data_IF_365694132386
#
_entry.id   IF_365694132386
#
_cell.length_a   1.000
_cell.length_b   1.000
_cell.length_c   1.000
_cell.angle_alpha   90.00
_cell.angle_beta   90.00
_cell.angle_gamma   90.00
#
_symmetry.space_group_name_H-M   'P 1'
#
loop_
_entity.id
_entity.type
_entity.pdbx_description
1 polymer ?
#
# COMPACT_ATOMS: atom_id res chain seq x y z
N UNK A 1 5.12 14.82 3.08
CA UNK A 1 4.31 14.21 4.20
C UNK A 1 3.72 14.99 5.53
N UNK A 2 2.39 15.03 5.45
CA UNK A 2 1.67 15.86 6.11
C UNK A 2 1.21 14.71 7.30
N UNK A 3 1.84 14.83 8.87
CA UNK A 3 1.54 14.04 9.66
C UNK A 3 0.46 14.48 10.74
N UNK A 4 -0.62 14.20 11.37
CA UNK A 4 -1.15 14.80 12.36
C UNK A 4 -0.50 13.77 13.82
N UNK A 5 -0.33 14.57 14.47
CA UNK A 5 0.02 14.03 16.27
C UNK A 5 -1.43 14.26 16.85
N UNK A 6 -1.93 13.82 17.76
CA UNK A 6 -2.97 13.85 18.73
C UNK A 6 -2.86 13.10 19.87
N UNK A 7 -2.15 13.76 20.90
CA UNK A 7 -1.73 13.22 22.63
C UNK A 7 -2.09 14.85 23.18
N UNK A 8 -2.62 14.20 24.64
CA UNK A 8 -2.58 15.56 25.40
C UNK A 8 -1.57 15.83 26.21
N UNK A 9 -0.76 15.14 26.01
CA UNK A 9 1.15 15.12 26.59
C UNK A 9 2.09 15.58 25.80
N UNK A 10 2.22 17.20 25.63
CA UNK A 10 3.04 18.00 24.53
C UNK A 10 4.26 17.15 24.32
N UNK A 11 5.28 16.37 25.61
CA UNK A 11 6.08 15.81 25.81
C UNK A 11 6.29 14.80 24.78
N UNK A 12 5.14 14.15 24.59
CA UNK A 12 5.46 13.01 24.09
C UNK A 12 4.69 13.25 22.71
N UNK A 13 4.03 14.33 22.02
CA UNK A 13 4.25 14.89 20.93
C UNK A 13 5.60 15.19 20.10
N UNK A 14 6.35 15.66 21.05
CA UNK A 14 7.55 15.89 20.99
C UNK A 14 8.47 14.70 20.64
N UNK A 15 8.23 13.36 21.46
CA UNK A 15 9.11 12.73 21.14
C UNK A 15 8.90 11.87 19.66
N UNK A 16 7.41 11.63 19.51
CA UNK A 16 6.93 10.88 18.80
C UNK A 16 7.83 11.89 16.94
N UNK A 17 7.04 13.17 17.20
CA UNK A 17 8.02 14.13 16.22
C UNK A 17 9.53 13.94 16.08
N UNK A 18 9.88 14.03 17.11
CA UNK A 18 11.66 13.40 17.22
C UNK A 18 12.07 12.52 15.83
N UNK A 19 11.54 11.29 16.21
CA UNK A 19 11.74 9.82 16.03
C UNK A 19 11.33 9.96 14.99
N UNK A 20 10.16 10.61 14.35
CA UNK A 20 9.58 10.30 12.68
C UNK A 20 10.39 11.43 12.04
N UNK A 21 11.18 12.65 12.58
CA UNK A 21 11.81 13.21 11.72
C UNK A 21 13.25 12.85 11.40
N UNK A 22 13.77 12.20 12.83
CA UNK A 22 14.90 11.22 12.19
C UNK A 22 15.02 10.25 10.98
N UNK A 23 13.67 9.40 11.22
CA UNK A 23 13.53 8.25 10.14
C UNK A 23 13.37 9.10 8.90
N UNK A 24 12.69 10.09 8.92
CA UNK A 24 12.59 11.09 7.54
C UNK A 24 13.61 11.61 7.06
N UNK A 25 14.86 11.85 8.00
CA UNK A 25 16.24 12.67 7.19
C UNK A 25 16.71 10.95 6.67
N UNK A 26 16.68 9.93 7.31
CA UNK A 26 16.86 8.93 6.71
C UNK A 26 16.58 8.75 5.19
N UNK A 27 15.24 8.56 5.00
CA UNK A 27 14.91 8.60 3.65
C UNK A 27 15.06 10.10 2.74
N UNK A 28 15.50 11.02 3.29
CA UNK A 28 15.13 11.87 2.55
C UNK A 28 13.58 12.81 2.37
N UNK A 29 12.76 12.54 2.76
CA UNK A 29 11.74 13.02 2.69
C UNK A 29 11.10 14.23 3.80
N UNK A 30 10.48 15.03 3.64
CA UNK A 30 10.01 16.42 3.77
C UNK A 30 8.94 16.02 4.81
N UNK A 31 8.62 16.07 6.23
CA UNK A 31 7.67 16.23 7.26
C UNK A 31 7.27 17.01 7.33
N UNK A 32 6.21 17.20 7.53
CA UNK A 32 4.75 18.57 7.98
C UNK A 32 4.25 17.98 8.95
N UNK A 33 4.57 18.81 10.37
CA UNK A 33 3.86 18.04 11.58
C UNK A 33 2.95 19.17 12.37
N UNK A 34 1.74 19.18 12.49
CA UNK A 34 0.57 19.40 13.32
C UNK A 34 0.10 18.77 14.43
N UNK A 35 -0.07 19.49 15.11
CA UNK A 35 -0.28 18.40 16.39
C UNK A 35 -2.00 19.41 17.25
N UNK A 36 -2.12 18.00 18.08
CA UNK A 36 -3.65 18.48 18.42
C UNK A 36 -3.48 17.67 19.97
N UNK A 37 -3.71 19.14 20.85
CA UNK A 37 -4.26 17.99 22.33
C UNK A 37 -5.55 17.52 22.58
N UNK A 38 -6.02 17.16 21.69
CA UNK A 38 -7.39 16.59 21.91
C UNK A 38 -7.83 15.78 21.15
N UNK A 39 -8.68 15.25 20.33
CA UNK A 39 -9.53 14.63 19.68
C UNK A 39 -10.44 15.48 19.15
N UNK A 40 -11.28 16.50 19.60
CA UNK A 40 -12.31 17.42 19.37
C UNK A 40 -11.09 18.73 18.58
N UNK A 41 -10.25 18.69 18.82
CA UNK A 41 -9.30 19.83 18.37
C UNK A 41 -9.03 19.57 16.85
N UNK A 42 -8.70 18.33 16.78
CA UNK A 42 -8.21 17.61 15.64
C UNK A 42 -9.71 17.60 14.63
N UNK A 43 -10.92 16.83 15.28
CA UNK A 43 -12.16 16.66 14.34
C UNK A 43 -12.59 18.27 13.96
N UNK A 44 -12.30 19.36 14.35
CA UNK A 44 -12.38 20.69 14.21
C UNK A 44 -11.44 20.78 12.73
N UNK A 45 -10.36 20.68 13.09
CA UNK A 45 -9.11 20.59 11.92
C UNK A 45 -9.49 19.52 10.76
N UNK A 46 -9.90 18.76 10.67
CA UNK A 46 -10.30 17.34 9.69
C UNK A 46 -11.85 18.09 9.34
N UNK A 47 -12.30 19.20 9.41
CA UNK A 47 -13.48 19.42 8.70
C UNK A 47 -12.84 20.31 7.32
N UNK A 48 -11.81 21.20 7.66
CA UNK A 48 -11.25 21.85 6.67
C UNK A 48 -9.74 21.39 6.19
N UNK A 49 -9.38 20.57 6.37
CA UNK A 49 -8.40 20.20 6.11
C UNK A 49 -8.41 18.23 6.13
N UNK A 50 -8.26 17.85 4.78
CA UNK A 50 -8.64 16.42 4.72
C UNK A 50 -7.21 15.91 4.33
N UNK A 51 -6.01 16.63 3.92
CA UNK A 51 -4.80 15.92 3.39
C UNK A 51 -3.76 15.26 3.91
N UNK A 52 -3.69 15.25 5.50
CA UNK A 52 -3.17 14.33 6.58
C UNK A 52 -2.47 12.80 5.50
N UNK A 53 -1.30 12.56 5.83
CA UNK A 53 -1.06 10.96 5.21
C UNK A 53 -0.62 10.37 6.31
N UNK A 54 -0.80 10.93 7.81
CA UNK A 54 -0.53 9.87 8.45
C UNK A 54 -1.16 10.31 9.75
N UNK A 55 -1.81 9.33 10.77
CA UNK A 55 -2.63 9.91 12.25
C UNK A 55 -1.66 9.08 13.17
N UNK A 56 -0.85 9.74 13.86
CA UNK A 56 -0.28 8.94 15.23
C UNK A 56 -0.92 9.37 16.08
N UNK A 57 -2.10 8.61 16.82
CA UNK A 57 -3.32 9.18 18.21
C UNK A 57 -3.10 8.19 19.30
N UNK A 58 -2.75 8.81 20.44
CA UNK A 58 -3.09 8.36 21.42
C UNK A 58 -4.43 8.10 21.91
N UNK A 59 -4.65 6.73 22.25
CA UNK A 59 -5.69 5.79 22.76
C UNK A 59 -6.45 6.97 23.98
N UNK A 60 -6.30 7.35 25.02
CA UNK A 60 -6.35 8.12 26.45
C UNK A 60 -5.96 9.22 26.40
N UNK A 61 -7.54 10.11 25.71
CA UNK A 61 -7.74 11.64 25.55
C UNK A 61 -8.60 11.84 25.85
N UNK A 62 -8.66 13.25 26.82
CA UNK A 62 -10.27 13.68 26.93
C UNK A 62 -11.54 12.73 27.07
N UNK A 63 -12.56 13.96 26.17
CA UNK A 63 -13.85 13.37 26.35
C UNK A 63 -14.09 12.24 24.93
N UNK A 64 -12.94 12.34 24.04
CA UNK A 64 -13.29 11.67 22.61
C UNK A 64 -12.27 10.84 22.48
N UNK A 65 -11.97 9.47 22.90
CA UNK A 65 -11.10 8.64 22.92
C UNK A 65 -10.61 8.81 21.31
N UNK A 66 -9.10 8.63 20.79
CA UNK A 66 -8.19 8.18 19.92
C UNK A 66 -8.87 6.95 19.01
N UNK A 67 -9.44 6.14 19.82
CA UNK A 67 -10.06 5.11 19.00
C UNK A 67 -11.65 5.01 18.36
N UNK A 68 -12.47 6.34 19.36
CA UNK A 68 -13.80 7.02 18.95
C UNK A 68 -13.71 7.89 17.72
N UNK A 69 -12.06 8.64 18.09
CA UNK A 69 -11.71 9.37 16.54
C UNK A 69 -11.53 8.90 15.68
N UNK A 70 -10.36 7.66 15.30
CA UNK A 70 -10.52 6.77 14.38
C UNK A 70 -11.27 6.03 13.71
N UNK A 71 -12.53 5.81 14.32
CA UNK A 71 -13.95 4.94 13.79
C UNK A 71 -14.55 6.02 13.34
N UNK A 72 -14.84 7.53 13.88
CA UNK A 72 -15.42 8.60 12.90
C UNK A 72 -14.32 8.91 11.99
N UNK A 73 -13.17 8.86 11.73
CA UNK A 73 -11.95 8.73 10.51
C UNK A 73 -12.96 7.77 9.48
N UNK A 74 -12.52 6.81 10.06
CA UNK A 74 -12.97 5.88 9.11
C UNK A 74 -14.38 5.99 8.36
N UNK A 75 -14.72 6.60 8.81
CA UNK A 75 -16.59 6.58 8.13
C UNK A 75 -15.93 7.49 6.60
N UNK A 76 -15.22 8.32 6.79
CA UNK A 76 -14.69 9.26 5.33
C UNK A 76 -13.87 9.15 5.14
N UNK A 77 -12.89 8.64 5.55
CA UNK A 77 -11.78 8.01 4.97
C UNK A 77 -10.92 6.10 5.84
N UNK A 78 -11.16 5.41 4.59
CA UNK A 78 -11.06 4.01 4.78
C UNK A 78 -9.58 3.86 4.77
N UNK A 79 -8.81 4.60 4.56
CA UNK A 79 -7.20 4.55 3.46
C UNK A 79 -6.51 5.16 4.25
N UNK A 80 -6.41 6.68 4.76
CA UNK A 80 -5.41 7.13 5.88
C UNK A 80 -4.60 6.25 6.80
N UNK A 81 -3.41 5.72 6.74
CA UNK A 81 -2.82 5.33 7.57
C UNK A 81 -2.85 5.83 9.31
N UNK A 82 -3.15 4.75 10.12
CA UNK A 82 -3.61 5.16 11.79
C UNK A 82 -2.45 4.43 12.36
N UNK A 83 -1.51 5.29 13.09
CA UNK A 83 -0.65 4.68 14.66
C UNK A 83 -1.05 4.86 15.53
N UNK A 84 -1.73 3.65 16.26
CA UNK A 84 -1.99 4.15 17.92
C UNK A 84 -0.64 4.38 18.56
N UNK A 85 -0.47 5.08 19.24
CA UNK A 85 0.39 5.19 20.79
C UNK A 85 -0.33 5.65 22.22
N UNK A 86 -0.33 4.18 22.82
CA UNK A 86 -0.77 4.33 24.06
C UNK A 86 0.05 3.80 25.51
N UNK A 87 -0.73 3.75 26.58
CA UNK A 87 0.39 3.30 28.05
C UNK A 87 -0.25 2.27 27.82
N UNK A 88 -1.52 1.50 27.60
CA UNK A 88 -1.78 0.30 27.83
C UNK A 88 -2.25 -0.88 26.48
N UNK A 89 -1.73 -1.86 27.00
CA UNK A 89 -2.25 -3.27 26.31
C UNK A 89 -3.30 -3.52 25.73
N UNK A 90 -4.26 -3.11 26.82
CA UNK A 90 -5.49 -4.15 26.65
C UNK A 90 -6.30 -3.69 25.27
N UNK A 91 -6.18 -2.39 24.80
CA UNK A 91 -6.08 -2.05 23.53
C UNK A 91 -6.00 -2.32 22.14
N UNK A 92 -5.06 -3.51 22.45
CA UNK A 92 -4.57 -4.00 20.89
C UNK A 92 -5.29 -4.86 20.41
N UNK A 93 -6.34 -5.39 21.11
CA UNK A 93 -7.66 -5.92 20.77
C UNK A 93 -8.67 -5.63 20.65
N UNK A 94 -8.66 -4.26 20.24
CA UNK A 94 -9.59 -3.48 19.56
C UNK A 94 -9.36 -2.68 18.06
N UNK A 95 -7.98 -3.09 17.44
CA UNK A 95 -7.39 -3.00 16.34
C UNK A 95 -7.70 -3.22 15.11
N UNK A 96 -8.75 -4.44 15.19
CA UNK A 96 -8.94 -4.39 13.95
C UNK A 96 -10.27 -4.30 13.28
N UNK A 97 -11.31 -3.06 14.06
CA UNK A 97 -12.05 -2.47 14.25
C UNK A 97 -11.93 -1.60 13.06
N UNK A 98 -11.04 -0.59 13.12
CA UNK A 98 -10.04 0.71 12.30
C UNK A 98 -9.17 0.22 11.64
N UNK A 99 -8.74 -0.89 11.68
CA UNK A 99 -7.14 -1.62 10.42
C UNK A 99 -6.38 -0.50 10.52
N UNK A 100 -5.92 -0.47 11.64
CA UNK A 100 -4.59 0.48 12.29
C UNK A 100 -3.66 -0.28 11.96
N UNK A 101 -2.50 1.03 10.92
CA UNK A 101 -0.90 0.33 10.49
C UNK A 101 -0.34 -0.07 11.74
N UNK A 102 -0.28 0.27 12.93
CA UNK A 102 0.23 -0.41 14.21
C UNK A 102 -0.31 0.46 15.23
N UNK A 103 0.35 -0.55 16.45
CA UNK A 103 -0.16 0.37 18.46
C UNK A 103 1.51 -0.13 18.45
N UNK A 104 1.85 1.04 19.36
CA UNK A 104 2.87 1.29 20.05
C UNK A 104 2.51 1.21 21.71
N UNK A 105 3.36 0.93 22.13
CA UNK A 105 2.96 1.32 23.61
C UNK A 105 3.88 2.01 24.55
N UNK A 106 3.39 2.73 25.12
CA UNK A 106 4.31 4.17 25.79
C UNK A 106 5.28 3.11 26.95
N UNK A 107 6.93 3.63 26.49
CA UNK A 107 7.18 4.58 26.41
C UNK A 107 7.74 4.41 24.44
N UNK A 108 7.47 5.07 23.77
CA UNK A 108 7.04 4.76 22.40
C UNK A 108 8.90 4.01 21.76
N UNK A 109 8.82 2.72 21.09
CA UNK A 109 9.61 2.17 20.86
C UNK A 109 10.48 2.74 19.42
N UNK A 110 11.50 3.40 19.62
CA UNK A 110 11.68 4.36 17.86
C UNK A 110 12.14 3.07 16.93
N UNK A 111 12.77 1.46 16.92
CA UNK A 111 12.69 0.50 16.13
C UNK A 111 11.60 0.07 15.35
N UNK A 112 10.14 0.06 16.70
CA UNK A 112 9.01 -0.12 16.18
C UNK A 112 8.35 0.72 15.35
N UNK A 113 8.34 1.62 15.83
CA UNK A 113 7.71 3.41 14.69
C UNK A 113 8.15 3.46 13.56
N UNK A 114 9.99 2.99 13.57
CA UNK A 114 10.51 2.85 12.26
C UNK A 114 10.43 1.95 11.21
N UNK A 115 9.68 0.46 11.84
CA UNK A 115 9.51 -0.29 11.61
C UNK A 115 7.83 -0.28 10.61
N UNK A 116 6.93 0.72 11.21
CA UNK A 116 5.49 0.94 10.96
C UNK A 116 5.54 1.75 9.88
N UNK A 117 6.61 3.02 10.01
CA UNK A 117 6.56 4.30 9.21
C UNK A 117 7.33 3.44 7.58
N UNK A 118 7.98 2.83 7.66
CA UNK A 118 8.56 1.98 6.90
C UNK A 118 7.90 1.25 5.65
N UNK A 119 6.79 0.72 6.44
CA UNK A 119 5.07 0.24 5.49
C UNK A 119 4.31 1.33 5.38
N UNK A 120 5.00 2.22 5.52
CA UNK A 120 3.95 3.79 4.75
C UNK A 120 4.89 3.66 3.80
N UNK A 121 6.49 3.67 3.74
CA UNK A 121 7.13 4.45 2.34
C UNK A 121 6.93 2.99 1.33
N UNK A 122 6.83 1.64 1.75
CA UNK A 122 6.54 0.27 1.01
C UNK A 122 5.22 0.75 0.08
N UNK A 123 4.08 1.27 0.79
CA UNK A 123 3.16 1.44 0.36
C UNK A 123 2.99 2.57 -0.58
N UNK A 124 3.88 3.91 -0.50
CA UNK A 124 4.19 4.78 -1.15
C UNK A 124 5.24 4.68 -2.18
N UNK A 125 6.08 3.55 -2.08
CA UNK A 125 6.69 3.18 -2.96
C UNK A 125 5.97 2.34 -4.41
N UNK A 126 5.80 4.19 -4.71
CA UNK A 126 5.07 4.37 -6.03
C UNK A 126 3.88 3.27 -6.35
N UNK A 127 2.75 3.43 -6.02
CA UNK A 127 1.80 2.60 -6.93
C UNK A 127 2.16 2.70 -8.23
N UNK A 128 3.23 1.62 -8.85
CA UNK A 128 3.06 2.04 -10.16
C UNK A 128 2.21 1.96 -11.19
N UNK A 129 1.96 3.13 -11.82
CA UNK A 129 0.58 2.96 -12.72
C UNK A 129 0.74 2.98 -14.18
N UNK A 130 -0.14 2.27 -14.88
CA UNK A 130 -0.08 2.64 -16.33
C UNK A 130 -0.87 3.54 -16.64
N UNK A 131 -0.60 4.05 -17.84
CA UNK A 131 -1.93 4.98 -18.38
C UNK A 131 -1.79 4.00 -19.78
N UNK A 132 -3.13 3.66 -19.89
CA UNK A 132 -3.71 2.97 -20.85
C UNK A 132 -5.00 3.92 -21.88
N UNK A 133 -4.67 3.33 -23.23
CA UNK A 133 -6.16 3.46 -23.96
C UNK A 133 -7.12 2.10 -23.43
N UNK A 134 -8.49 2.52 -23.40
CA UNK A 134 -9.10 1.12 -23.41
C UNK A 134 -9.94 2.07 -24.57
N UNK A 135 -10.89 1.30 -25.19
CA UNK A 135 -11.80 1.79 -26.13
C UNK A 135 -12.88 3.38 -26.50
N UNK A 136 -12.67 3.40 -25.30
CA UNK A 136 -13.71 5.18 -25.08
C UNK A 136 -13.22 5.81 -24.20
N UNK A 137 -11.83 5.68 -23.21
CA UNK A 137 -11.31 6.48 -22.33
C UNK A 137 -9.82 6.28 -22.11
N UNK A 138 -8.90 7.19 -21.67
CA UNK A 138 -7.57 7.00 -21.14
C UNK A 138 -7.51 6.96 -19.86
N UNK A 139 -7.33 5.78 -19.18
CA UNK A 139 -7.31 5.52 -17.50
C UNK A 139 -6.05 5.54 -16.86
N UNK A 140 -5.72 6.06 -15.84
CA UNK A 140 -4.55 5.06 -14.87
C UNK A 140 -4.96 4.11 -14.04
N UNK A 141 -4.28 3.08 -14.67
CA UNK A 141 -4.88 1.69 -13.63
C UNK A 141 -3.04 1.32 -12.96
N UNK A 142 -3.60 1.27 -11.72
CA UNK A 142 -2.81 0.63 -10.90
C UNK A 142 -2.53 -0.64 -10.99
N UNK A 143 -0.48 -1.08 -11.12
CA UNK A 143 -0.07 -2.23 -11.54
C UNK A 143 -0.21 -3.26 -10.27
N UNK A 144 -0.13 -2.64 -9.39
CA UNK A 144 -1.27 -3.73 -8.28
C UNK A 144 -2.49 -4.35 -8.11
N UNK A 145 -3.29 -3.34 -9.20
CA UNK A 145 -4.00 -4.39 -9.28
C UNK A 145 -4.62 -5.04 -10.73
N UNK A 146 -3.43 -5.23 -11.76
CA UNK A 146 -3.22 -5.59 -12.90
C UNK A 146 -2.67 -7.47 -12.56
N UNK A 147 -4.05 -8.81 -12.35
CA UNK A 147 -3.37 -9.60 -12.54
C UNK A 147 -2.80 -10.30 -13.78
N UNK A 148 -3.37 -9.92 -14.81
CA UNK A 148 -2.34 -10.38 -16.37
C UNK A 148 -2.51 -9.44 -17.49
N UNK A 149 -1.46 -9.35 -18.47
CA UNK A 149 -2.41 -9.21 -19.37
C UNK A 149 -2.05 -9.81 -20.84
N UNK A 150 -3.33 -10.53 -21.39
CA UNK A 150 -3.05 -11.52 -23.12
C UNK A 150 -3.35 -10.64 -24.32
N UNK A 151 -2.83 -10.94 -25.52
CA UNK A 151 -2.83 -10.08 -26.35
C UNK A 151 -3.84 -10.82 -27.14
N UNK A 152 -4.72 -9.99 -27.69
CA UNK A 152 -5.99 -9.89 -28.10
C UNK A 152 -6.03 -9.02 -29.48
N UNK A 153 -5.89 -9.79 -30.87
CA UNK A 153 -5.87 -9.20 -32.42
C UNK A 153 -4.86 -8.15 -32.13
N UNK A 154 -5.24 -7.06 -32.80
CA UNK A 154 -3.92 -5.84 -32.67
C UNK A 154 -3.78 -4.75 -31.25
N UNK A 155 -4.95 -5.44 -30.33
CA UNK A 155 -4.38 -4.78 -29.43
C UNK A 155 -4.25 -5.87 -28.02
N UNK A 156 -5.05 -5.39 -26.82
CA UNK A 156 -4.75 -6.06 -25.69
C UNK A 156 -5.90 -6.28 -24.68
N UNK A 157 -5.82 -7.37 -24.05
CA UNK A 157 -6.71 -7.50 -22.48
C UNK A 157 -6.24 -7.44 -21.42
N UNK A 158 -6.63 -6.27 -20.71
CA UNK A 158 -6.23 -6.63 -19.16
C UNK A 158 -6.99 -6.92 -18.29
N UNK A 159 -6.93 -7.80 -17.34
CA UNK A 159 -7.41 -8.67 -16.26
C UNK A 159 -6.80 -8.31 -15.04
N UNK A 160 -8.05 -7.29 -14.18
CA UNK A 160 -7.57 -6.65 -13.28
C UNK A 160 -8.32 -7.47 -11.82
N UNK A 161 -8.40 -6.74 -10.82
CA UNK A 161 -8.92 -7.36 -9.63
C UNK A 161 -10.34 -7.61 -9.62
N UNK A 162 -10.48 -6.38 -10.55
CA UNK A 162 -12.15 -5.82 -10.33
C UNK A 162 -12.85 -6.01 -11.56
N UNK A 163 -11.84 -5.69 -12.64
CA UNK A 163 -12.85 -5.97 -14.15
C UNK A 163 -11.89 -5.82 -14.89
N UNK A 164 -12.46 -6.41 -16.41
CA UNK A 164 -11.44 -6.50 -17.66
C UNK A 164 -11.37 -5.65 -18.56
N UNK A 165 -10.68 -5.31 -19.23
CA UNK A 165 -10.49 -3.72 -19.82
C UNK A 165 -9.89 -4.12 -21.17
N UNK A 166 -10.71 -3.95 -22.21
CA UNK A 166 -9.50 -3.91 -23.46
C UNK A 166 -9.22 -2.80 -24.03
N UNK A 167 -8.06 -2.66 -24.34
CA UNK A 167 -7.04 -2.02 -24.85
C UNK A 167 -6.54 -1.61 -26.18
N UNK A 168 -6.08 -0.48 -26.36
CA UNK A 168 -5.86 -0.28 -27.76
C UNK A 168 -4.55 -0.20 -27.87
N UNK A 169 -3.76 -0.61 -27.23
CA UNK A 169 -2.47 -0.84 -27.17
C UNK A 169 -2.13 -2.50 -27.76
N UNK A 170 -1.00 -2.32 -27.78
CA UNK A 170 -0.63 -4.06 -28.46
C UNK A 170 -0.14 -4.55 -26.83
N UNK A 171 -0.07 -5.72 -27.48
CA UNK A 171 0.48 -6.63 -26.14
C UNK A 171 1.77 -6.09 -25.73
N UNK A 172 2.83 -5.68 -27.18
CA UNK A 172 4.28 -5.67 -27.01
C UNK A 172 4.17 -4.08 -26.65
N UNK A 173 3.61 -3.09 -26.71
CA UNK A 173 3.62 -1.59 -26.05
C UNK A 173 3.32 -1.25 -24.42
N UNK A 174 1.94 -2.70 -23.90
CA UNK A 174 2.32 -2.42 -22.44
C UNK A 174 2.95 -3.56 -22.36
N UNK A 175 3.53 -4.41 -22.41
CA UNK A 175 4.74 -5.03 -22.04
C UNK A 175 5.84 -4.27 -21.46
N UNK A 176 6.67 -3.39 -22.39
CA UNK A 176 7.40 -2.34 -22.27
C UNK A 176 7.30 -1.66 -21.46
N UNK A 177 6.24 -0.90 -21.34
CA UNK A 177 5.51 -0.17 -20.18
C UNK A 177 5.90 -0.91 -19.21
N UNK A 178 5.11 -2.27 -18.64
CA UNK A 178 5.21 -3.28 -17.57
C UNK A 178 6.48 -3.26 -17.24
N UNK A 179 7.68 -4.07 -17.95
CA UNK A 179 8.82 -4.40 -17.86
C UNK A 179 9.60 -3.85 -16.82
N UNK A 180 10.11 -2.10 -16.69
CA UNK A 180 10.81 -1.68 -15.89
C UNK A 180 9.92 -1.79 -14.83
N UNK A 181 9.17 -1.80 -14.78
CA UNK A 181 8.49 -2.05 -13.28
C UNK A 181 8.78 -3.45 -12.19
N UNK A 182 9.00 -4.11 -12.72
CA UNK A 182 9.86 -5.74 -12.09
C UNK A 182 8.91 -6.57 -11.37
N UNK A 183 7.46 -6.21 -12.07
CA UNK A 183 6.98 -6.87 -10.82
C UNK A 183 5.72 -8.21 -12.33
N UNK A 184 6.36 -8.19 -13.05
CA UNK A 184 5.72 -9.31 -13.78
C UNK A 184 6.46 -9.41 -14.93
N UNK A 185 5.77 -10.97 -15.37
CA UNK A 185 6.83 -11.46 -16.11
C UNK A 185 6.09 -12.15 -17.55
N UNK A 186 6.56 -12.19 -18.50
CA UNK A 186 6.24 -13.18 -19.86
C UNK A 186 6.29 -14.23 -20.08
N UNK A 187 5.28 -15.05 -19.62
CA UNK A 187 5.28 -16.47 -19.44
C UNK A 187 4.78 -17.18 -20.76
N UNK A 188 4.27 -16.72 -21.40
CA UNK A 188 3.91 -16.97 -22.82
C UNK A 188 3.78 -15.77 -24.00
N UNK A 189 3.72 -16.04 -25.56
CA UNK A 189 3.78 -15.01 -26.37
C UNK A 189 2.25 -14.43 -26.53
N UNK A 190 1.55 -14.73 -25.47
CA UNK A 190 0.38 -14.12 -25.82
C UNK A 190 0.17 -13.68 -24.00
N UNK A 191 0.78 -13.97 -23.29
CA UNK A 191 0.62 -13.68 -21.78
C UNK A 191 1.66 -13.13 -21.18
N UNK A 192 1.53 -11.40 -20.27
CA UNK A 192 2.30 -11.21 -19.03
C UNK A 192 1.63 -11.11 -18.01
N UNK A 193 2.23 -11.92 -16.71
CA UNK A 193 1.55 -12.10 -15.61
C UNK A 193 2.64 -11.26 -14.80
N UNK A 194 1.36 -10.29 -13.57
CA UNK A 194 1.99 -10.23 -12.58
C UNK A 194 1.86 -11.29 -11.41
N UNK A 195 3.46 -11.15 -10.96
CA UNK A 195 3.77 -12.18 -9.87
C UNK A 195 3.26 -12.20 -8.55
N UNK A 196 3.07 -10.66 -8.50
CA UNK A 196 2.22 -10.59 -7.08
C UNK A 196 0.98 -11.24 -6.54
N UNK A 197 0.28 -12.13 -8.04
CA UNK A 197 -1.12 -13.14 -8.08
C UNK A 197 -0.40 -14.24 -8.32
N UNK A 198 0.73 -14.70 -8.09
CA UNK A 198 1.22 -16.25 -8.45
C UNK A 198 1.56 -16.93 -7.21
N UNK A 199 0.37 -17.88 -7.17
CA UNK A 199 0.53 -18.52 -5.92
C UNK A 199 1.47 -20.25 -6.21
N UNK A 200 1.64 -20.22 -7.65
CA UNK A 200 2.34 -21.20 -7.85
C UNK A 200 2.90 -21.55 -9.32
N UNK A 201 3.77 -22.24 -9.66
CA UNK A 201 4.14 -23.00 -10.77
C UNK A 201 4.52 -24.70 -10.75
N UNK A 202 2.69 -24.86 -11.53
CA UNK A 202 2.88 -26.37 -11.86
C UNK A 202 2.36 -26.87 -13.28
N UNK A 203 2.82 -28.13 -13.41
CA UNK A 203 2.14 -28.56 -14.84
C UNK A 203 2.66 -27.69 -16.03
N UNK A 204 3.89 -26.77 -16.07
CA UNK A 204 4.09 -25.76 -17.01
C UNK A 204 2.90 -24.54 -16.90
N UNK A 205 2.30 -24.33 -16.04
CA UNK A 205 1.31 -23.42 -15.50
C UNK A 205 1.79 -22.50 -14.29
N UNK A 206 1.12 -21.25 -14.73
CA UNK A 206 1.21 -20.35 -13.70
C UNK A 206 0.03 -20.65 -12.98
N UNK A 207 -0.23 -20.80 -11.49
CA UNK A 207 -1.59 -20.68 -11.26
C UNK A 207 -1.38 -19.45 -10.22
N UNK A 208 -3.11 -18.57 -10.59
CA UNK A 208 -3.23 -17.60 -9.06
C UNK A 208 -3.80 -17.36 -8.59
N UNK A 209 -3.81 -16.30 -7.58
CA UNK A 209 -4.30 -16.40 -6.47
C UNK A 209 -6.19 -16.74 -6.85
N UNK A 210 -6.75 -16.36 -7.90
CA UNK A 210 -7.58 -16.47 -7.67
C UNK A 210 -8.19 -17.93 -8.56
N UNK A 211 -7.47 -18.78 -9.00
CA UNK A 211 -7.51 -19.95 -9.00
C UNK A 211 -7.54 -20.21 -10.47
N UNK A 212 -7.20 -19.28 -11.43
CA UNK A 212 -6.79 -19.20 -13.02
C UNK A 212 -5.44 -19.87 -13.74
N UNK A 213 -6.00 -20.52 -14.22
CA UNK A 213 -4.29 -21.34 -14.83
C UNK A 213 -3.85 -20.78 -16.20
N UNK A 214 -2.73 -20.27 -16.31
CA UNK A 214 -2.13 -19.33 -17.33
C UNK A 214 -0.92 -20.25 -18.41
N UNK A 215 -0.56 -20.52 -19.39
CA UNK A 215 0.38 -21.53 -19.54
C UNK A 215 1.62 -20.73 -20.15
N UNK A 216 2.98 -21.42 -19.40
CA UNK A 216 4.01 -21.33 -20.04
C UNK A 216 4.62 -22.18 -20.83
N UNK A 217 5.68 -21.01 -21.61
CA UNK A 217 5.87 -21.69 -22.96
C UNK A 217 6.91 -22.31 -22.84
N UNK A 218 7.72 -23.53 -23.18
CA UNK A 218 8.69 -24.07 -22.88
C UNK A 218 10.12 -23.00 -22.97
N UNK A 219 9.89 -22.44 -23.76
CA UNK A 219 11.35 -21.25 -24.00
C UNK A 219 11.36 -20.16 -22.67
N UNK A 220 10.02 -20.28 -21.87
CA UNK A 220 10.06 -19.02 -20.92
C UNK A 220 10.37 -19.72 -19.85
N UNK A 221 9.67 -20.99 -19.04
CA UNK A 221 9.95 -21.99 -18.04
C UNK A 221 11.10 -21.32 -17.26
N UNK A 222 12.21 -21.42 -17.63
CA UNK A 222 13.25 -21.44 -16.59
C UNK A 222 13.34 -19.72 -16.60
N UNK A 223 13.17 -19.23 -17.45
CA UNK A 223 12.59 -17.66 -16.89
C UNK A 223 11.62 -17.36 -15.98
N UNK A 224 10.19 -17.83 -16.51
CA UNK A 224 9.24 -17.74 -15.16
C UNK A 224 9.94 -17.70 -14.01
N UNK A 225 10.63 -18.87 -13.66
CA UNK A 225 10.91 -20.16 -12.50
C UNK A 225 11.60 -18.94 -11.65
N UNK A 226 12.75 -18.27 -12.86
CA UNK A 226 14.09 -17.48 -11.51
C UNK A 226 13.17 -16.60 -11.60
N UNK A 227 12.45 -15.68 -11.99
CA UNK A 227 11.86 -14.13 -11.55
C UNK A 227 10.59 -14.56 -10.59
N UNK A 228 10.29 -15.49 -10.32
CA UNK A 228 9.52 -15.71 -9.45
C UNK A 228 9.74 -16.19 -7.83
N UNK A 229 11.15 -17.08 -8.25
CA UNK A 229 12.22 -16.77 -7.12
C UNK A 229 12.62 -15.32 -6.07
N UNK A 230 12.72 -15.17 -7.31
CA UNK A 230 13.50 -13.37 -7.30
C UNK A 230 12.33 -12.69 -7.05
N UNK A 231 11.25 -12.61 -7.17
CA UNK A 231 10.19 -12.01 -7.06
C UNK A 231 9.84 -12.15 -4.89
N UNK A 232 9.65 -12.95 -4.79
CA UNK A 232 9.06 -13.48 -3.27
C UNK A 232 10.15 -13.87 -2.34
N UNK A 233 11.90 -14.10 -2.74
CA UNK A 233 13.07 -13.97 -1.74
C UNK A 233 13.23 -12.26 -1.52
N UNK A 234 13.06 -11.42 -2.32
CA UNK A 234 12.97 -9.97 -1.91
C UNK A 234 12.10 -9.56 -0.90
N UNK A 235 11.16 -9.97 -0.44
CA UNK A 235 9.95 -9.88 -0.12
C UNK A 235 9.62 -10.52 1.42
N UNK A 236 10.75 -11.02 1.64
CA UNK A 236 10.80 -11.90 2.96
C UNK A 236 12.17 -11.55 3.73
N UNK A 237 12.54 -10.34 3.60
CA UNK A 237 14.02 -9.60 4.20
C UNK A 237 13.52 -8.68 4.82
#
# INVERSE_FOLDING_TARGET
MKIAIVDDEKREQEIIAKYIGEWAETKKELVEFFYFDSSESFLFSWEDIKDYELLVLDIEMGEISGLELAKKIRLEDKRIPIIFVTGYDEYMQYGYDVSALQYLIKPVNKERLFQALSKLSEKEETVKSLIVNSENEVRRIQINNVLYVEAAGHGSIMHTVDEVIRLKESFGDIEKQVHPLGEAVKCHRAYLVNLRFVSAIQNSNLILDNGENLPISRSQMKNVQREFLRYYRNRQG
#
